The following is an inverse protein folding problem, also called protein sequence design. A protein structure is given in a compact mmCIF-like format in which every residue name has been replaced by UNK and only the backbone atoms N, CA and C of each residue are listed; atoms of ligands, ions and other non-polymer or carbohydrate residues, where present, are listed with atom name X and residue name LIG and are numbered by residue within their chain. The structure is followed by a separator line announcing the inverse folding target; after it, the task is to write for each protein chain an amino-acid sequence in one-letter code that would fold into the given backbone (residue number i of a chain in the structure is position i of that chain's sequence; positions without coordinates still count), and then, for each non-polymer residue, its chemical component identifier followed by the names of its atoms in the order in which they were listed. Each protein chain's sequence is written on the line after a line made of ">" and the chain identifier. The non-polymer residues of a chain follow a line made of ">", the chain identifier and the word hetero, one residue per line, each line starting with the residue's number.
data_IF_768471228501
#
_entry.id   IF_768471228501
#
_cell.length_a   1.000
_cell.length_b   1.000
_cell.length_c   1.000
_cell.angle_alpha   90.00
_cell.angle_beta   90.00
_cell.angle_gamma   90.00
#
_symmetry.space_group_name_H-M   'P 1'
#
loop_
_entity.id
_entity.type
_entity.pdbx_description
1 polymer ?
#
# COMPACT_ATOMS: atom_id res chain seq x y z
N UNK A 1 -3.94 28.40 -14.41
CA UNK A 1 -4.51 28.27 -12.92
C UNK A 1 -3.35 27.72 -11.77
N UNK A 2 -3.18 27.87 -10.91
CA UNK A 2 -2.65 27.59 -10.18
C UNK A 2 -2.71 26.45 -9.83
N UNK A 3 -2.63 25.20 -9.86
CA UNK A 3 -3.29 23.96 -9.37
C UNK A 3 -3.28 23.79 -7.76
N UNK A 4 -4.63 23.81 -7.15
CA UNK A 4 -4.23 23.30 -5.45
C UNK A 4 -3.54 22.35 -5.48
N UNK A 5 -2.59 21.86 -5.09
CA UNK A 5 -1.51 21.25 -4.39
C UNK A 5 -2.23 20.65 -2.84
N UNK A 6 -2.91 19.35 -3.01
CA UNK A 6 -2.44 19.06 -2.06
C UNK A 6 -1.44 19.54 -0.54
N UNK A 7 -2.10 19.95 0.35
CA UNK A 7 -1.26 20.30 1.86
C UNK A 7 -1.14 19.14 2.59
N UNK A 8 -0.05 19.41 3.28
CA UNK A 8 0.16 18.91 4.34
C UNK A 8 -1.31 18.21 5.61
N UNK A 9 -1.36 16.92 5.52
CA UNK A 9 -2.85 16.77 6.19
C UNK A 9 -2.43 16.52 8.00
N UNK A 10 -3.32 16.57 8.50
CA UNK A 10 -3.46 17.17 10.30
C UNK A 10 -2.95 15.50 10.48
N UNK A 11 -3.56 14.88 10.01
CA UNK A 11 -3.07 13.03 10.66
C UNK A 11 -1.47 12.70 9.97
N UNK A 12 -0.86 13.49 9.07
CA UNK A 12 0.58 13.23 8.71
C UNK A 12 1.37 14.34 9.67
N UNK A 13 0.53 15.22 10.49
CA UNK A 13 1.59 15.97 11.45
C UNK A 13 1.12 14.55 12.52
N UNK A 14 0.62 14.55 13.37
CA UNK A 14 0.17 13.45 13.77
C UNK A 14 1.24 12.12 14.09
N UNK A 15 1.25 11.52 12.89
CA UNK A 15 2.35 10.73 12.68
C UNK A 15 3.97 11.22 12.93
N UNK A 16 3.75 12.24 12.09
CA UNK A 16 5.53 12.75 12.26
C UNK A 16 5.49 13.28 13.97
N UNK A 17 4.60 13.77 14.49
CA UNK A 17 5.23 13.58 15.80
C UNK A 17 4.97 12.31 17.00
N UNK A 18 4.22 11.72 16.39
CA UNK A 18 4.42 10.43 17.29
C UNK A 18 6.09 9.41 16.99
N UNK A 19 6.07 9.54 16.02
CA UNK A 19 7.05 9.22 15.29
C UNK A 19 8.84 9.39 15.80
N UNK A 20 8.85 10.98 16.26
CA UNK A 20 10.05 11.95 16.63
C UNK A 20 10.14 11.61 17.94
N UNK A 21 8.74 11.42 18.81
CA UNK A 21 8.68 10.52 19.87
C UNK A 21 9.26 9.54 20.92
N UNK A 22 9.00 8.91 19.47
CA UNK A 22 9.53 7.25 19.53
C UNK A 22 11.52 7.22 19.53
N UNK A 23 12.06 8.02 18.79
CA UNK A 23 12.62 8.21 18.12
C UNK A 23 13.84 9.08 19.23
N UNK A 24 13.38 9.66 19.52
CA UNK A 24 13.88 11.08 20.62
C UNK A 24 12.84 10.76 21.54
N UNK A 25 12.95 9.51 22.67
CA UNK A 25 11.97 9.90 24.02
C UNK A 25 12.81 11.22 24.65
N UNK A 26 11.60 11.53 25.64
CA UNK A 26 11.97 12.61 26.88
C UNK A 26 12.98 11.99 27.81
N UNK A 27 14.23 12.54 28.30
CA UNK A 27 14.36 11.93 29.17
C UNK A 27 14.10 12.30 30.62
N UNK A 28 12.75 13.02 31.10
CA UNK A 28 11.97 13.34 32.03
C UNK A 28 11.13 13.12 32.04
N UNK A 29 10.35 12.46 30.60
CA UNK A 29 9.19 11.95 30.61
C UNK A 29 8.19 13.22 30.57
N UNK A 30 8.96 14.59 30.28
CA UNK A 30 7.90 15.95 30.68
C UNK A 30 8.58 16.58 29.16
N UNK A 31 9.75 16.35 28.91
CA UNK A 31 10.31 17.66 28.24
C UNK A 31 10.26 17.29 26.59
N UNK A 32 9.78 17.67 25.94
CA UNK A 32 9.80 17.19 24.20
C UNK A 32 10.97 17.48 23.67
N UNK A 33 11.45 16.84 22.63
CA UNK A 33 12.63 17.49 21.85
C UNK A 33 11.77 18.28 20.57
N UNK A 34 12.73 19.18 20.11
CA UNK A 34 12.93 20.15 19.30
C UNK A 34 11.95 20.02 17.88
N UNK A 35 11.92 18.95 17.21
CA UNK A 35 11.23 18.93 16.27
C UNK A 35 9.55 18.06 16.41
N UNK A 36 9.40 17.59 17.99
CA UNK A 36 8.18 17.28 18.40
C UNK A 36 7.64 18.78 19.05
N UNK A 37 8.30 20.12 19.83
CA UNK A 37 7.85 21.19 19.65
C UNK A 37 7.33 21.89 18.54
N UNK A 38 8.29 21.95 17.46
CA UNK A 38 7.96 22.66 16.47
C UNK A 38 6.65 22.12 15.36
N UNK A 39 6.43 20.73 15.77
CA UNK A 39 5.23 20.39 14.36
C UNK A 39 4.01 19.92 15.63
N UNK A 40 4.15 20.30 17.24
CA UNK A 40 2.82 20.53 17.94
C UNK A 40 2.91 21.96 17.99
N UNK A 41 3.33 23.23 17.43
CA UNK A 41 2.77 24.09 17.69
C UNK A 41 1.89 24.21 15.47
N UNK A 42 2.13 23.13 14.85
CA UNK A 42 1.96 23.64 13.46
C UNK A 42 0.26 22.81 14.06
N UNK A 43 0.33 21.43 14.69
CA UNK A 43 -0.84 21.12 14.78
C UNK A 43 -1.82 21.51 15.61
N UNK A 44 -1.46 22.32 16.82
CA UNK A 44 -2.70 22.91 17.48
C UNK A 44 -2.67 24.59 16.68
N UNK A 45 -2.08 25.11 16.09
CA UNK A 45 -3.10 25.75 14.87
C UNK A 45 -3.78 25.32 13.91
N UNK A 46 -3.73 24.14 13.53
CA UNK A 46 -4.88 23.42 12.63
C UNK A 46 -6.13 22.87 13.50
N UNK A 47 -5.97 22.32 14.81
CA UNK A 47 -6.91 21.94 15.50
C UNK A 47 -7.63 23.47 15.75
N UNK A 48 -6.83 24.68 16.06
CA UNK A 48 -7.35 25.61 16.88
C UNK A 48 -8.33 26.34 15.60
N UNK A 49 -7.99 26.17 14.20
CA UNK A 49 -8.70 26.74 13.01
C UNK A 49 -9.81 25.90 12.41
N UNK A 50 -9.57 24.30 12.72
CA UNK A 50 -10.47 23.59 12.28
C UNK A 50 -10.04 23.10 10.86
N UNK A 51 -8.75 23.48 10.24
CA UNK A 51 -8.22 23.06 9.32
C UNK A 51 -7.43 21.44 9.58
N UNK A 52 -7.89 20.91 8.45
CA UNK A 52 -7.51 19.66 8.08
C UNK A 52 -6.30 19.69 7.40
N UNK A 53 -5.61 20.83 6.68
CA UNK A 53 -4.45 20.81 5.43
C UNK A 53 -3.80 21.72 6.24
N UNK A 54 -2.17 22.02 5.83
CA UNK A 54 -1.41 22.90 6.25
C UNK A 54 -0.71 23.37 4.54
N UNK A 55 -0.47 24.48 4.25
CA UNK A 55 0.49 24.70 3.21
C UNK A 55 2.09 24.45 3.62
N UNK A 56 2.44 23.58 2.99
CA UNK A 56 4.24 23.05 3.32
C UNK A 56 5.24 24.75 3.12
N UNK A 57 4.79 25.46 2.21
CA UNK A 57 5.59 26.64 2.09
C UNK A 57 5.03 27.37 3.02
N UNK A 58 4.24 27.10 3.88
CA UNK A 58 3.49 28.61 4.96
C UNK A 58 4.14 27.82 6.33
N UNK A 59 4.80 26.79 6.43
CA UNK A 59 5.25 26.12 7.91
C UNK A 59 6.43 26.64 8.21
N UNK A 60 6.69 26.85 9.29
CA UNK A 60 7.75 26.95 9.69
C UNK A 60 9.10 26.22 9.40
N UNK A 61 10.37 26.73 9.41
CA UNK A 61 11.00 25.88 9.34
C UNK A 61 11.43 24.55 9.66
N UNK A 62 11.72 25.38 10.68
CA UNK A 62 11.78 23.79 12.06
C UNK A 62 10.77 22.60 11.61
N UNK A 63 9.57 23.00 11.70
CA UNK A 63 8.27 22.28 11.71
C UNK A 63 8.40 21.86 10.25
N UNK A 64 8.49 21.77 8.94
CA UNK A 64 8.89 21.67 7.94
C UNK A 64 9.91 20.60 7.57
N UNK A 65 11.63 20.61 8.15
CA UNK A 65 12.23 19.90 8.30
C UNK A 65 12.17 18.44 9.08
N UNK A 66 11.23 18.93 10.17
CA UNK A 66 10.59 17.58 11.06
C UNK A 66 9.83 16.85 10.40
N UNK A 67 8.92 17.25 9.58
CA UNK A 67 8.43 16.55 8.81
C UNK A 67 8.67 15.60 7.02
N UNK A 68 9.53 16.59 7.04
CA UNK A 68 10.24 15.79 5.95
C UNK A 68 11.31 14.91 6.49
N UNK A 69 12.21 15.01 7.97
CA UNK A 69 12.71 14.00 8.43
C UNK A 69 12.24 12.51 8.50
N UNK A 70 11.07 13.07 8.43
CA UNK A 70 9.74 11.54 8.89
C UNK A 70 9.56 11.34 7.67
N UNK A 71 9.21 12.00 6.92
CA UNK A 71 8.46 11.33 5.34
C UNK A 71 9.82 10.52 4.35
N UNK A 72 11.11 10.96 4.57
CA UNK A 72 11.76 10.47 4.12
C UNK A 72 12.26 8.79 5.09
N UNK A 73 11.29 8.64 5.85
CA UNK A 73 11.82 7.09 6.51
C UNK A 73 10.16 6.60 6.02
N UNK A 74 9.36 7.00 5.13
CA UNK A 74 7.74 6.32 4.79
C UNK A 74 8.31 5.55 3.54
N UNK A 75 7.66 4.47 3.18
CA UNK A 75 7.67 3.90 1.82
C UNK A 75 7.24 4.42 0.77
N UNK A 76 8.07 5.10 -0.08
CA UNK A 76 7.88 6.56 -1.11
C UNK A 76 6.86 6.13 -2.09
N UNK A 77 6.74 4.81 -2.93
CA UNK A 77 5.51 4.39 -3.60
C UNK A 77 4.49 3.35 -2.75
N UNK A 78 3.07 3.32 -2.96
CA UNK A 78 2.48 1.96 -2.58
C UNK A 78 2.86 0.65 -3.69
N UNK A 79 3.95 0.79 -4.79
CA UNK A 79 3.57 -0.40 -5.68
C UNK A 79 4.40 -1.63 -4.69
N UNK A 80 3.43 -2.70 -5.53
CA UNK A 80 3.98 -4.07 -4.74
C UNK A 80 4.74 -4.61 -6.31
N UNK A 81 4.85 -4.19 -7.11
CA UNK A 81 5.54 -4.68 -8.45
C UNK A 81 4.73 -5.30 -9.47
N UNK A 82 3.31 -4.95 -8.90
CA UNK A 82 1.90 -5.78 -9.72
C UNK A 82 1.47 -4.38 -10.39
N UNK A 83 1.44 -3.84 -11.83
CA UNK A 83 0.63 -3.12 -12.15
C UNK A 83 -0.15 -3.09 -12.93
N UNK A 84 -1.71 -3.38 -13.25
CA UNK A 84 -2.21 -3.67 -14.09
C UNK A 84 -3.10 -2.39 -14.83
N UNK A 85 -2.43 -1.22 -14.63
CA UNK A 85 -2.84 -0.04 -15.15
C UNK A 85 -2.04 -0.17 -16.34
N UNK A 86 -0.78 -1.08 -17.00
CA UNK A 86 -0.35 -1.38 -18.18
C UNK A 86 -0.99 -2.19 -19.22
N UNK A 87 -2.15 -2.61 -17.98
CA UNK A 87 -2.93 -3.75 -18.54
C UNK A 87 -4.72 -2.98 -19.48
N UNK A 88 -4.51 -1.78 -19.11
CA UNK A 88 -5.57 -0.94 -19.46
C UNK A 88 -6.14 -0.67 -18.31
N UNK A 89 -5.97 -1.15 -17.44
CA UNK A 89 -6.76 -0.24 -16.19
C UNK A 89 -6.41 1.03 -15.54
N UNK A 90 -7.95 1.69 -15.07
CA UNK A 90 -7.79 2.54 -14.89
C UNK A 90 -7.25 2.83 -13.45
N UNK A 91 -7.76 1.83 -12.85
CA UNK A 91 -6.86 1.95 -11.65
C UNK A 91 -5.82 1.02 -11.04
N UNK A 92 -4.80 0.78 -10.77
CA UNK A 92 -3.70 -0.20 -10.54
C UNK A 92 -4.40 -1.20 -9.44
N UNK A 93 -5.14 -2.43 -9.48
CA UNK A 93 -5.50 -3.50 -8.87
C UNK A 93 -4.25 -3.73 -7.92
N UNK A 94 -3.20 -3.47 -8.11
CA UNK A 94 -2.06 -3.89 -7.19
C UNK A 94 -1.82 -2.51 -6.24
N UNK A 95 -1.66 -1.39 -6.43
CA UNK A 95 -1.85 -0.67 -5.56
C UNK A 95 -2.58 0.73 -4.89
N UNK A 96 -3.80 0.80 -5.93
CA UNK A 96 -4.95 1.51 -6.03
C UNK A 96 -4.64 3.14 -6.67
N UNK A 97 -3.54 3.27 -7.16
CA UNK A 97 -3.02 4.72 -8.10
C UNK A 97 -3.57 4.18 -9.06
N UNK A 98 -4.42 5.23 -9.66
CA UNK A 98 -4.90 5.89 -11.04
C UNK A 98 -3.30 5.77 -12.08
N UNK A 99 -3.81 5.70 -13.35
CA UNK A 99 -2.42 5.83 -14.64
C UNK A 99 -1.85 6.81 -14.08
N UNK A 100 -2.89 7.97 -14.48
CA UNK A 100 -2.05 9.61 -13.93
C UNK A 100 -0.89 9.29 -12.89
N UNK A 101 -1.21 9.13 -11.61
CA UNK A 101 -0.29 9.11 -10.32
C UNK A 101 0.80 8.04 -10.49
N UNK A 102 0.25 6.55 -11.42
CA UNK A 102 1.75 5.87 -11.73
C UNK A 102 3.00 6.63 -12.64
N UNK A 103 2.30 7.43 -13.49
CA UNK A 103 3.20 7.93 -14.13
C UNK A 103 3.53 9.27 -14.14
N UNK A 104 3.46 10.09 -13.22
CA UNK A 104 3.83 11.25 -12.62
C UNK A 104 4.31 11.24 -11.42
N UNK A 105 4.27 10.05 -10.57
CA UNK A 105 4.80 9.71 -9.21
C UNK A 105 6.26 10.29 -9.14
N UNK A 106 7.03 10.09 -9.90
CA UNK A 106 8.27 10.86 -9.89
C UNK A 106 8.40 12.53 -9.63
N UNK A 107 7.80 13.25 -10.31
CA UNK A 107 7.33 14.53 -10.24
C UNK A 107 6.28 14.97 -8.97
N UNK A 108 6.05 14.07 -8.34
CA UNK A 108 4.81 14.35 -7.44
C UNK A 108 5.56 14.83 -6.03
N UNK A 109 4.85 16.01 -5.40
CA UNK A 109 5.35 16.27 -4.13
C UNK A 109 5.21 15.60 -2.88
N UNK A 110 5.89 15.45 -1.52
CA UNK A 110 5.86 14.66 -0.45
C UNK A 110 4.30 14.66 -0.19
N UNK A 111 3.48 16.13 0.03
CA UNK A 111 2.03 15.90 0.06
C UNK A 111 0.87 15.62 -0.99
N UNK A 112 1.36 15.53 -2.40
CA UNK A 112 0.70 14.99 -3.10
C UNK A 112 1.00 13.51 -2.90
N UNK A 113 2.02 12.83 -2.43
CA UNK A 113 2.30 11.28 -2.42
C UNK A 113 1.24 10.96 -1.02
N UNK A 114 1.44 11.40 -0.29
CA UNK A 114 0.79 11.63 0.73
C UNK A 114 -0.45 11.24 1.02
N UNK A 115 -1.04 12.48 -0.09
CA UNK A 115 -2.99 12.35 -0.27
C UNK A 115 -3.36 11.42 -1.00
N UNK A 116 -2.72 11.20 -1.71
CA UNK A 116 -2.86 9.96 -2.64
C UNK A 116 -2.02 8.40 -2.07
N UNK A 117 -1.52 8.59 -1.02
CA UNK A 117 -1.79 7.00 0.10
C UNK A 117 -2.53 7.12 0.93
N UNK A 118 -3.47 8.38 1.68
CA UNK A 118 -4.38 8.44 2.52
C UNK A 118 -5.93 7.96 1.48
N UNK A 119 -5.76 8.15 0.34
CA UNK A 119 -7.08 7.94 -0.78
C UNK A 119 -6.95 6.22 -0.73
N UNK A 120 -6.06 5.61 -1.10
CA UNK A 120 -5.68 4.20 -1.26
C UNK A 120 -6.17 3.59 -0.12
N UNK A 121 -5.56 4.49 1.20
CA UNK A 121 -5.65 3.13 2.21
C UNK A 121 -7.11 3.37 2.68
N UNK A 122 -7.83 4.53 2.42
CA UNK A 122 -8.82 4.38 2.76
C UNK A 122 -10.20 3.91 1.84
N UNK A 123 -9.94 3.80 0.83
CA UNK A 123 -10.52 2.96 0.02
C UNK A 123 -10.24 1.22 -0.01
N UNK A 124 -9.14 1.01 0.81
CA UNK A 124 -9.04 -0.49 1.12
C UNK A 124 -8.75 -1.81 0.21
N UNK A 125 -9.53 -1.55 -1.52
CA UNK A 125 -9.15 -2.33 -2.10
C UNK A 125 -8.41 -3.01 -2.64
N UNK A 126 -7.34 -2.20 -2.79
CA UNK A 126 -5.86 -2.76 -3.64
C UNK A 126 -5.38 -3.81 -2.71
N UNK A 127 -4.80 -4.59 -3.33
CA UNK A 127 -4.25 -5.79 -3.30
C UNK A 127 -3.03 -5.81 -2.28
N UNK A 128 -2.43 -4.67 -2.12
CA UNK A 128 -1.46 -4.39 -1.25
C UNK A 128 -1.83 -4.53 0.43
N UNK A 129 -3.18 -4.42 0.47
CA UNK A 129 -4.11 -4.22 1.84
C UNK A 129 -4.53 -5.69 1.93
N UNK A 130 -4.47 -6.59 1.27
CA UNK A 130 -4.97 -8.09 1.19
C UNK A 130 -3.74 -8.74 1.41
N UNK A 131 -3.73 -9.76 2.95
CA UNK A 131 -3.11 -10.69 3.21
C UNK A 131 -2.74 -11.58 2.60
N UNK A 132 -1.38 -12.05 2.62
CA UNK A 132 -1.35 -12.50 1.78
C UNK A 132 -1.89 -14.36 1.08
N UNK A 133 -2.36 -14.70 2.73
CA UNK A 133 -3.28 -16.09 1.98
C UNK A 133 -4.36 -15.85 1.60
N UNK A 134 -5.07 -14.38 1.48
CA UNK A 134 -6.28 -14.03 0.52
C UNK A 134 -6.19 -13.82 -0.93
N UNK A 135 -4.73 -12.84 -0.95
CA UNK A 135 -4.79 -13.01 -2.28
C UNK A 135 -4.46 -14.44 -2.93
N UNK A 136 -3.83 -15.27 -2.21
CA UNK A 136 -3.61 -16.61 -2.96
C UNK A 136 -4.90 -17.36 -3.21
N UNK A 137 -5.69 -16.96 -2.41
CA UNK A 137 -7.44 -17.86 -2.61
C UNK A 137 -7.75 -17.33 -3.37
N UNK A 138 -7.80 -15.72 -3.28
CA UNK A 138 -8.43 -15.27 -5.05
C UNK A 138 -7.82 -15.57 -6.14
N UNK A 139 -6.65 -15.37 -6.52
CA UNK A 139 -6.12 -16.24 -7.41
C UNK A 139 -6.32 -18.21 -7.50
N UNK A 140 -6.08 -18.51 -6.77
CA UNK A 140 -6.94 -19.96 -6.94
C UNK A 140 -8.43 -20.13 -7.72
N UNK A 141 -8.86 -18.81 -7.17
CA UNK A 141 -10.65 -18.98 -7.53
C UNK A 141 -11.01 -18.24 -9.02
N UNK A 142 -9.62 -17.41 -9.37
CA UNK A 142 -10.07 -16.60 -10.65
C UNK A 142 -9.25 -17.68 -11.38
N UNK A 143 -8.53 -18.52 -11.61
CA UNK A 143 -8.00 -19.70 -11.99
C UNK A 143 -8.93 -21.11 -12.29
N UNK A 144 -9.27 -21.17 -11.55
CA UNK A 144 -10.46 -22.03 -11.06
C UNK A 144 -11.95 -21.75 -12.16
N UNK A 145 -12.26 -20.46 -12.10
CA UNK A 145 -13.37 -19.35 -13.12
C UNK A 145 -13.01 -19.44 -14.43
N UNK A 146 -11.63 -19.50 -14.96
CA UNK A 146 -11.06 -19.43 -16.14
C UNK A 146 -10.69 -20.51 -16.71
N UNK A 147 -10.87 -21.74 -16.06
CA UNK A 147 -10.71 -22.92 -16.19
C UNK A 147 -12.49 -23.38 -17.53
N UNK A 148 -11.04 -23.56 -18.83
CA UNK A 148 -12.65 -24.33 -20.08
C UNK A 148 -13.71 -25.31 -19.49
N UNK A 149 -14.77 -25.05 -19.52
CA UNK A 149 -15.56 -25.88 -19.13
C UNK A 149 -15.58 -27.20 -20.50
N UNK A 150 -14.30 -28.25 -20.10
CA UNK A 150 -14.40 -28.80 -21.55
C UNK A 150 -13.90 -30.29 -21.31
N UNK A 151 -14.96 -31.17 -21.49
CA UNK A 151 -14.33 -32.50 -21.90
C UNK A 151 -14.44 -33.48 -20.90
N UNK A 152 -16.19 -34.02 -20.85
CA UNK A 152 -16.61 -35.18 -20.63
C UNK A 152 -16.54 -35.87 -21.21
N UNK A 153 -15.52 -36.49 -21.89
CA UNK A 153 -15.14 -37.94 -22.89
C UNK A 153 -15.34 -39.03 -22.16
N UNK A 154 -16.93 -39.36 -22.16
CA UNK A 154 -17.23 -40.75 -21.90
C UNK A 154 -15.94 -41.66 -22.53
N UNK A 155 -14.90 -42.81 -21.90
CA UNK A 155 -14.48 -43.42 -22.92
C UNK A 155 -14.92 -44.52 -21.73
N UNK A 156 -15.89 -45.56 -22.55
CA UNK A 156 -16.40 -47.13 -21.99
C UNK A 156 -15.39 -47.88 -23.24
N UNK A 157 -14.73 -48.50 -22.26
CA UNK A 157 -13.55 -49.46 -23.14
C UNK A 157 -13.95 -50.88 -21.51
N UNK A 158 -14.68 -51.66 -22.13
CA UNK A 158 -14.33 -53.36 -21.24
C UNK A 158 -13.14 -53.58 -22.56
N UNK A 159 -12.63 -54.95 -21.55
CA UNK A 159 -12.07 -56.04 -22.02
C UNK A 159 -10.76 -56.15 -21.67
N UNK A 160 -10.91 -57.84 -20.62
CA UNK A 160 -10.38 -59.02 -20.59
C UNK A 160 -9.32 -58.92 -19.79
N UNK A 161 -9.76 -59.96 -19.07
CA UNK A 161 -8.60 -60.58 -18.47
C UNK A 161 -7.30 -61.78 -18.69
N UNK A 162 -6.32 -62.18 -18.35
CA UNK A 162 -5.66 -62.78 -18.89
C UNK A 162 -4.48 -62.97 -17.68
N UNK A 163 -4.74 -64.29 -17.40
CA UNK A 163 -4.08 -65.03 -16.12
C UNK A 163 -3.06 -65.28 -16.61
N UNK A 164 -1.84 -65.68 -16.15
CA UNK A 164 -0.79 -66.38 -16.18
C UNK A 164 0.09 -66.52 -14.90
N UNK A 165 0.06 -67.45 -14.50
CA UNK A 165 0.91 -67.82 -13.43
C UNK A 165 2.51 -68.22 -13.97
N UNK A 166 3.27 -68.30 -12.71
CA UNK A 166 4.35 -69.28 -13.26
C UNK A 166 5.93 -68.46 -12.58
N UNK A 167 6.25 -69.06 -11.06
CA UNK A 167 7.60 -69.66 -11.12
C UNK A 167 8.64 -69.38 -10.81
N UNK A 168 9.30 -68.92 -9.23
CA UNK A 168 10.38 -69.78 -8.86
C UNK A 168 11.31 -69.65 -9.59
N UNK A 169 12.55 -69.14 -8.98
CA UNK A 169 13.91 -69.93 -8.33
C UNK A 169 15.18 -68.58 -8.44
N UNK A 170 15.78 -68.46 -7.10
CA UNK A 170 17.09 -69.09 -6.63
C UNK A 170 18.33 -68.72 -7.27
N UNK A 171 19.16 -67.41 -6.58
CA UNK A 171 20.45 -67.97 -6.33
C UNK A 171 20.85 -66.27 -5.91
#
# INVERSE_FOLDING_TARGET
>A
MAGIHPGIHITDIESAINWWRDKKPSPDGITACAEVLALAEVYALMVYYHESECDEATMPAAAREAWLAWYATTPDAPCIAICSTSQGDEVCKGCGRTFDEVQHWPAMTPSEKRATWRRITHDGTAWRFNRYAERATERSRESAADAPAGGAAAGSGAGSAATLAGAARSA
#
